data_IF_589809132403
#
_entry.id   IF_589809132403
#
_cell.length_a   1.000
_cell.length_b   1.000
_cell.length_c   1.000
_cell.angle_alpha   90.00
_cell.angle_beta   90.00
_cell.angle_gamma   90.00
#
_symmetry.space_group_name_H-M   'P 1'
#
loop_
_entity.id
_entity.type
_entity.pdbx_description
1 polymer ?
#
# COMPACT_ATOMS: atom_id res chain seq x y z
N UNK A 1 12.13 41.15 11.17
CA UNK A 1 11.43 41.96 12.66
C UNK A 1 12.14 42.63 12.87
N UNK A 2 11.62 44.04 13.37
CA UNK A 2 12.25 45.15 13.56
C UNK A 2 12.90 45.97 12.81
N UNK A 3 13.12 45.90 11.84
CA UNK A 3 14.36 46.34 11.11
C UNK A 3 15.71 45.39 10.77
N UNK A 4 15.30 43.94 11.42
CA UNK A 4 16.50 42.57 11.15
C UNK A 4 15.71 42.18 10.36
N UNK A 5 16.78 41.51 9.25
CA UNK A 5 16.16 40.66 8.60
C UNK A 5 16.99 38.99 9.14
N UNK A 6 16.03 38.38 9.24
CA UNK A 6 16.83 37.16 10.24
C UNK A 6 15.92 35.95 9.18
N UNK A 7 17.03 34.74 8.90
CA UNK A 7 16.38 34.10 8.44
C UNK A 7 15.76 33.30 9.05
N UNK A 8 14.74 32.16 8.70
CA UNK A 8 14.07 31.12 9.82
C UNK A 8 15.07 29.78 9.54
N UNK A 9 16.33 30.01 8.87
CA UNK A 9 17.02 28.68 8.81
C UNK A 9 18.28 28.98 9.86
N UNK A 10 18.94 28.25 10.01
CA UNK A 10 20.05 27.82 11.40
C UNK A 10 21.19 28.28 9.93
N UNK A 11 21.15 27.04 8.98
CA UNK A 11 22.22 27.22 7.93
C UNK A 11 22.01 26.51 6.44
N UNK A 12 22.29 26.85 5.29
CA UNK A 12 21.96 27.39 4.11
C UNK A 12 22.75 26.48 3.49
N UNK A 13 23.27 25.24 2.72
CA UNK A 13 23.93 24.87 2.24
C UNK A 13 23.40 23.97 0.97
N UNK A 14 24.74 23.81 -0.20
CA UNK A 14 24.17 23.60 -1.62
C UNK A 14 23.67 21.77 -2.14
N UNK A 15 23.65 20.70 -0.44
CA UNK A 15 23.10 19.98 -0.60
C UNK A 15 21.66 19.54 0.76
N UNK A 16 21.74 20.45 1.44
CA UNK A 16 20.95 20.56 2.32
C UNK A 16 19.90 19.35 2.79
N UNK A 17 19.05 18.92 1.77
CA UNK A 17 17.94 18.71 1.52
C UNK A 17 18.69 16.99 1.28
N UNK A 18 19.56 16.65 0.73
CA UNK A 18 20.21 15.47 0.94
C UNK A 18 20.83 15.52 2.77
N UNK A 19 21.16 16.17 3.28
CA UNK A 19 21.97 16.39 4.09
C UNK A 19 20.73 15.74 4.84
N UNK A 20 20.17 16.21 4.87
CA UNK A 20 18.00 15.80 5.93
C UNK A 20 17.90 14.54 6.01
N UNK A 21 18.01 13.97 4.51
CA UNK A 21 17.75 12.36 4.29
C UNK A 21 19.04 11.59 4.81
N UNK A 22 20.32 11.88 4.62
CA UNK A 22 21.37 10.94 5.13
C UNK A 22 20.93 10.96 7.05
N UNK A 23 20.42 11.99 7.32
CA UNK A 23 20.35 12.25 9.06
C UNK A 23 19.24 11.19 9.43
N UNK A 24 18.48 11.16 8.20
CA UNK A 24 16.87 10.55 8.66
C UNK A 24 17.65 9.10 8.50
N UNK A 25 18.05 8.29 7.36
CA UNK A 25 18.29 7.32 7.61
C UNK A 25 19.59 6.42 8.70
N UNK A 26 20.28 7.70 9.58
CA UNK A 26 20.69 7.10 10.92
C UNK A 26 19.66 6.77 11.97
N UNK A 27 18.53 7.06 11.95
CA UNK A 27 17.76 6.77 12.55
C UNK A 27 16.57 5.56 12.77
N UNK A 28 16.64 5.03 11.55
CA UNK A 28 16.54 3.76 11.64
C UNK A 28 17.15 2.65 12.33
N UNK A 29 18.79 3.22 12.27
CA UNK A 29 19.49 2.58 13.02
C UNK A 29 19.80 1.89 14.63
N UNK A 30 18.52 3.01 15.32
CA UNK A 30 18.16 3.38 16.71
C UNK A 30 17.07 2.59 16.67
N UNK A 31 16.44 2.07 15.54
CA UNK A 31 15.34 1.21 15.79
C UNK A 31 15.78 -0.15 15.57
N UNK A 32 16.33 -0.57 14.80
CA UNK A 32 17.20 -2.20 14.64
C UNK A 32 17.90 -2.73 15.94
N UNK A 33 18.49 -1.68 16.47
CA UNK A 33 19.58 -1.61 17.71
C UNK A 33 18.79 -1.80 19.03
N UNK A 34 17.55 -1.12 18.94
CA UNK A 34 16.47 -1.33 20.15
C UNK A 34 15.87 -2.30 19.86
N UNK A 35 15.03 -2.76 18.66
CA UNK A 35 15.07 -4.28 18.57
C UNK A 35 16.01 -5.12 19.19
N UNK A 36 17.13 -5.49 18.93
CA UNK A 36 17.86 -6.27 18.79
C UNK A 36 18.46 -6.30 20.65
N UNK A 37 18.47 -5.10 21.30
CA UNK A 37 19.23 -4.84 22.76
C UNK A 37 17.53 -5.25 23.94
N UNK A 38 16.40 -5.48 22.59
CA UNK A 38 15.02 -5.90 23.85
C UNK A 38 15.11 -6.98 24.54
N UNK A 39 16.28 -8.15 23.99
CA UNK A 39 16.62 -9.84 24.68
C UNK A 39 14.94 -10.30 24.36
N UNK A 40 14.51 -9.65 23.73
CA UNK A 40 12.93 -10.84 23.00
C UNK A 40 13.20 -10.68 21.83
N UNK A 41 12.59 -12.53 21.25
CA UNK A 41 12.63 -12.58 19.78
C UNK A 41 11.86 -11.98 19.32
N UNK A 42 10.36 -11.55 19.32
CA UNK A 42 9.41 -11.19 19.30
C UNK A 42 9.75 -9.85 19.09
N UNK A 43 10.13 -9.31 19.96
CA UNK A 43 10.74 -7.27 19.63
C UNK A 43 11.69 -7.15 18.70
N UNK A 44 13.09 -8.23 18.47
CA UNK A 44 13.97 -8.20 17.46
C UNK A 44 13.19 -8.52 16.07
N UNK A 45 12.30 -9.06 15.63
CA UNK A 45 11.52 -9.41 14.37
C UNK A 45 10.41 -8.34 14.54
N UNK A 46 9.88 -7.27 15.33
CA UNK A 46 9.08 -6.08 15.19
C UNK A 46 10.38 -4.95 14.81
N UNK A 47 11.36 -5.04 15.24
CA UNK A 47 12.74 -4.08 14.83
C UNK A 47 12.62 -3.93 13.37
N UNK A 48 13.02 -5.84 12.72
CA UNK A 48 13.41 -6.05 11.91
C UNK A 48 12.70 -5.41 10.41
N UNK A 49 10.91 -5.62 10.60
CA UNK A 49 10.14 -5.34 9.97
C UNK A 49 9.80 -3.51 9.92
N UNK A 50 10.28 -3.06 10.77
CA UNK A 50 9.66 -1.75 11.37
C UNK A 50 11.26 -1.07 10.16
N UNK A 51 12.40 -1.64 10.48
CA UNK A 51 13.54 -1.33 9.56
C UNK A 51 13.33 -1.13 8.16
N UNK A 52 12.68 -2.45 8.02
CA UNK A 52 12.49 -2.48 6.71
C UNK A 52 11.62 -1.75 5.92
N UNK A 53 10.60 -1.49 6.72
CA UNK A 53 9.27 -0.07 5.84
C UNK A 53 9.96 0.69 5.88
N UNK A 54 10.66 1.52 6.74
CA UNK A 54 10.97 2.64 6.63
C UNK A 54 12.49 2.85 5.48
N UNK A 55 13.48 2.01 5.76
CA UNK A 55 14.07 1.94 4.30
C UNK A 55 13.53 1.73 2.89
N UNK A 56 12.35 1.42 2.87
CA UNK A 56 11.90 1.07 1.65
C UNK A 56 11.09 2.57 1.00
N UNK A 57 10.16 3.12 1.90
CA UNK A 57 9.80 4.35 2.48
C UNK A 57 10.64 5.28 2.08
N UNK A 58 11.69 5.43 2.83
CA UNK A 58 12.83 6.27 2.40
C UNK A 58 13.61 6.53 1.43
N UNK A 59 13.32 5.61 0.15
CA UNK A 59 13.86 5.52 -1.18
C UNK A 59 12.69 6.06 -1.71
N UNK A 60 11.50 5.73 -1.42
CA UNK A 60 10.07 6.24 -2.33
C UNK A 60 10.28 8.14 -2.05
N UNK A 61 10.41 8.40 -1.04
CA UNK A 61 10.39 9.92 -0.09
C UNK A 61 11.32 10.45 -1.17
N UNK A 62 12.83 9.70 -1.02
CA UNK A 62 13.88 9.93 -1.84
C UNK A 62 13.86 10.36 -3.49
N UNK A 63 13.24 9.66 -4.23
CA UNK A 63 12.87 9.67 -5.35
C UNK A 63 11.63 10.56 -5.83
N UNK A 64 11.16 11.18 -4.87
CA UNK A 64 9.75 11.99 -4.93
C UNK A 64 10.58 13.43 -5.08
N UNK A 65 11.79 13.38 -4.61
CA UNK A 65 12.39 15.06 -4.49
C UNK A 65 13.57 15.25 -5.42
N UNK A 66 14.11 13.87 -6.73
CA UNK A 66 14.59 14.32 -7.91
C UNK A 66 13.57 15.10 -8.14
N UNK A 67 12.26 15.02 -8.78
CA UNK A 67 11.60 15.86 -9.68
C UNK A 67 11.56 17.31 -8.85
N UNK A 68 11.75 17.84 -7.68
CA UNK A 68 11.92 18.96 -7.28
C UNK A 68 13.09 19.75 -7.25
N UNK A 69 14.14 19.32 -7.14
CA UNK A 69 15.77 19.33 -7.58
C UNK A 69 15.61 19.39 -8.89
N UNK A 70 14.79 19.05 -9.92
CA UNK A 70 14.98 19.06 -11.41
C UNK A 70 14.55 20.66 -11.59
N UNK A 71 13.26 20.88 -11.20
CA UNK A 71 12.58 21.78 -10.98
C UNK A 71 12.96 23.17 -10.72
N UNK A 72 13.39 22.86 -8.93
CA UNK A 72 14.17 24.27 -8.94
C UNK A 72 15.13 24.16 -9.26
N UNK A 73 16.37 23.82 -9.73
CA UNK A 73 17.71 23.63 -10.15
C UNK A 73 19.02 23.68 -8.91
N UNK A 74 18.42 23.19 -7.41
CA UNK A 74 19.34 22.98 -6.86
C UNK A 74 18.65 22.12 -6.14
N UNK A 75 19.29 21.96 -4.62
CA UNK A 75 19.21 20.81 -3.07
C UNK A 75 19.40 21.54 -2.13
N UNK A 76 19.58 23.20 -2.21
CA UNK A 76 19.41 24.25 -1.10
C UNK A 76 17.85 24.28 -0.83
N UNK A 77 17.65 24.49 0.42
CA UNK A 77 16.13 24.42 0.86
C UNK A 77 15.53 25.84 0.85
N UNK A 78 16.99 27.08 0.58
CA UNK A 78 16.19 28.02 0.43
C UNK A 78 16.05 28.62 -1.13
N UNK A 79 17.06 28.16 -2.09
CA UNK A 79 16.39 28.19 -3.62
C UNK A 79 14.92 27.42 -3.77
N UNK A 80 14.93 26.07 -3.37
CA UNK A 80 14.09 25.28 -3.60
C UNK A 80 12.54 26.31 -3.23
N UNK A 81 12.48 26.96 -1.98
CA UNK A 81 11.53 27.70 -1.59
C UNK A 81 11.49 29.06 -2.52
N UNK A 82 12.50 29.54 -3.33
CA UNK A 82 13.05 30.72 -4.07
C UNK A 82 12.57 30.31 -5.57
N UNK A 83 12.20 29.03 -6.08
CA UNK A 83 12.07 28.97 -6.94
C UNK A 83 10.61 28.60 -7.16
N UNK A 84 9.60 28.39 -5.78
CA UNK A 84 8.37 28.31 -5.47
C UNK A 84 7.31 29.71 -5.64
N UNK A 85 8.66 30.92 -6.08
CA UNK A 85 7.71 32.20 -6.02
C UNK A 85 6.06 32.44 -6.65
N UNK A 86 6.47 31.98 -8.31
CA UNK A 86 5.21 32.10 -9.42
C UNK A 86 4.28 31.22 -9.01
N UNK A 87 4.37 29.74 -8.46
CA UNK A 87 3.58 28.60 -8.70
C UNK A 87 4.16 27.35 -7.46
N UNK A 88 3.46 26.42 -6.75
CA UNK A 88 3.74 26.32 -5.48
C UNK A 88 3.79 24.50 -6.40
N UNK A 89 5.10 24.14 -5.61
CA UNK A 89 5.82 22.47 -6.39
C UNK A 89 4.32 21.66 -6.40
N UNK A 90 3.47 21.76 -5.43
CA UNK A 90 2.57 20.85 -4.81
C UNK A 90 1.28 21.11 -6.11
N UNK A 91 1.26 22.09 -7.00
CA UNK A 91 0.53 22.10 -7.86
C UNK A 91 1.51 21.22 -9.38
N UNK A 92 2.46 21.79 -9.62
CA UNK A 92 3.60 21.97 -10.78
C UNK A 92 3.75 19.79 -10.87
N UNK A 93 4.08 19.60 -9.16
CA UNK A 93 4.46 17.99 -9.10
C UNK A 93 3.67 17.46 -7.96
N UNK A 94 2.38 17.39 -8.74
CA UNK A 94 1.30 16.24 -7.90
C UNK A 94 2.05 15.14 -7.80
N UNK A 95 2.32 14.67 -8.54
CA UNK A 95 2.48 12.72 -8.21
C UNK A 95 3.82 12.85 -7.45
N UNK A 96 4.98 13.55 -7.48
CA UNK A 96 5.32 13.35 -6.58
C UNK A 96 5.30 13.91 -4.70
N UNK A 97 4.61 15.25 -5.39
CA UNK A 97 4.02 15.53 -3.65
C UNK A 97 3.24 14.11 -3.18
N UNK A 98 2.28 12.97 -4.06
CA UNK A 98 1.42 11.96 -3.15
C UNK A 98 2.39 11.19 -2.70
N UNK A 99 3.37 10.85 -3.94
CA UNK A 99 4.52 9.63 -3.44
C UNK A 99 4.89 10.27 -1.96
N UNK A 100 5.22 11.67 -2.23
CA UNK A 100 5.97 11.95 -1.07
C UNK A 100 4.68 12.28 0.73
N UNK A 101 3.53 12.51 0.61
CA UNK A 101 2.74 12.29 1.54
C UNK A 101 2.48 11.02 1.61
N UNK A 102 2.37 9.58 1.13
CA UNK A 102 2.24 8.57 1.45
C UNK A 102 3.75 8.18 2.04
N UNK A 103 4.86 8.16 1.74
CA UNK A 103 6.07 7.66 2.26
C UNK A 103 6.46 8.16 3.24
N UNK A 104 6.25 9.95 3.54
CA UNK A 104 6.45 10.42 4.99
C UNK A 104 5.66 9.83 5.92
N UNK A 105 4.50 8.92 5.85
CA UNK A 105 3.20 8.57 6.66
C UNK A 105 4.03 7.13 6.75
N UNK A 106 4.63 6.57 6.15
CA UNK A 106 5.20 5.31 6.04
C UNK A 106 6.71 5.36 7.23
N UNK A 107 7.25 5.96 6.80
CA UNK A 107 8.86 6.45 7.35
C UNK A 107 8.40 6.85 9.04
N UNK A 108 7.16 7.43 9.29
CA UNK A 108 6.88 8.10 10.92
C UNK A 108 6.26 7.01 11.58
N UNK A 109 6.43 5.81 11.18
CA UNK A 109 5.63 4.29 11.63
C UNK A 109 4.34 4.83 12.54
N UNK A 110 3.64 5.85 12.09
CA UNK A 110 2.16 6.15 12.86
C UNK A 110 1.39 5.38 12.16
N UNK A 111 0.04 4.99 12.54
CA UNK A 111 -1.08 4.69 12.29
C UNK A 111 -1.40 5.73 11.36
N UNK A 112 -2.17 5.13 10.32
CA UNK A 112 -2.86 3.97 10.30
C UNK A 112 -1.52 2.65 9.24
N UNK A 113 -0.15 3.49 9.49
CA UNK A 113 0.83 2.29 9.49
C UNK A 113 1.86 2.08 10.23
N UNK A 114 1.39 1.81 11.66
CA UNK A 114 1.39 1.49 12.90
C UNK A 114 2.18 0.04 12.61
N UNK A 115 2.62 -0.54 12.07
CA UNK A 115 2.60 -1.80 11.49
C UNK A 115 3.54 -2.91 13.38
N UNK A 116 4.64 -2.07 13.40
CA UNK A 116 5.80 -3.13 13.90
C UNK A 116 5.32 -2.52 15.72
N UNK A 117 4.94 -1.40 16.12
CA UNK A 117 4.03 -1.13 17.23
C UNK A 117 2.51 -1.90 17.42
N UNK A 118 1.93 -2.96 16.24
CA UNK A 118 1.04 -3.61 16.84
C UNK A 118 0.52 -4.49 17.58
N UNK A 119 -0.19 -4.34 18.67
CA UNK A 119 -0.47 -5.22 19.97
C UNK A 119 -0.86 -6.48 19.33
N UNK A 120 -1.84 -6.49 18.56
CA UNK A 120 -2.56 -8.23 17.63
C UNK A 120 -1.23 -8.97 16.59
N UNK A 121 -0.52 -8.65 16.17
CA UNK A 121 0.74 -9.35 15.87
C UNK A 121 2.67 -8.94 16.34
N UNK A 122 2.76 -8.36 17.50
CA UNK A 122 3.62 -8.00 18.58
C UNK A 122 3.96 -7.92 19.75
N UNK A 123 2.67 -7.80 20.19
CA UNK A 123 2.55 -7.58 21.71
C UNK A 123 3.31 -5.94 21.87
N UNK A 124 3.39 -4.99 21.24
CA UNK A 124 3.90 -3.88 21.30
C UNK A 124 5.32 -3.86 20.81
N UNK A 125 5.79 -4.36 20.00
CA UNK A 125 7.23 -4.44 19.10
C UNK A 125 8.59 -4.35 20.33
N UNK A 126 9.25 -3.10 19.52
CA UNK A 126 10.58 -3.01 20.70
C UNK A 126 10.52 -2.07 21.80
N UNK A 127 8.89 -1.58 21.71
CA UNK A 127 9.37 -0.72 23.08
C UNK A 127 8.86 -1.80 24.39
N UNK A 128 8.46 -3.02 24.57
CA UNK A 128 7.80 -3.73 25.69
C UNK A 128 8.72 -3.70 26.64
N UNK A 129 10.34 -3.81 26.15
CA UNK A 129 11.19 -3.98 27.56
C UNK A 129 11.96 -2.55 28.17
N UNK A 130 11.38 -1.35 27.75
CA UNK A 130 11.87 -0.09 27.58
C UNK A 130 10.91 0.14 28.66
N UNK A 131 11.68 0.17 29.81
CA UNK A 131 10.78 1.48 31.04
C UNK A 131 10.80 2.69 30.90
N UNK A 132 9.76 3.68 31.45
CA UNK A 132 10.04 4.60 32.01
C UNK A 132 10.97 6.14 30.75
N UNK A 133 11.80 6.06 31.30
CA UNK A 133 12.75 7.36 30.52
C UNK A 133 13.18 7.15 29.14
N UNK A 134 14.02 5.61 28.98
CA UNK A 134 14.10 5.16 27.48
C UNK A 134 12.68 5.36 26.42
N UNK A 135 11.90 4.69 26.90
CA UNK A 135 10.07 4.97 26.53
C UNK A 135 9.99 6.19 25.93
N UNK A 136 10.05 7.22 26.90
CA UNK A 136 9.44 8.77 26.22
C UNK A 136 10.64 8.92 25.41
N UNK A 137 11.92 8.66 25.56
CA UNK A 137 12.57 9.04 23.97
C UNK A 137 12.17 8.80 23.05
N UNK A 138 12.04 7.31 22.85
CA UNK A 138 11.56 7.28 22.01
C UNK A 138 10.15 7.53 20.85
N UNK A 139 8.97 8.03 22.07
CA UNK A 139 8.18 8.49 21.43
C UNK A 139 8.45 10.31 21.53
N UNK A 140 9.41 10.73 22.05
CA UNK A 140 10.00 12.42 21.47
C UNK A 140 10.34 12.11 19.89
N UNK A 141 11.34 11.03 20.00
CA UNK A 141 12.20 10.96 19.26
C UNK A 141 11.47 11.08 17.39
N UNK A 142 10.07 10.13 17.87
CA UNK A 142 8.66 10.03 16.90
C UNK A 142 8.06 11.10 16.57
N UNK A 143 7.49 12.16 17.41
CA UNK A 143 7.10 13.32 17.47
C UNK A 143 8.21 14.47 16.82
N UNK A 144 9.68 14.22 17.14
CA UNK A 144 10.51 15.41 16.35
C UNK A 144 10.36 15.05 14.68
N UNK A 145 10.76 13.84 14.56
CA UNK A 145 10.38 13.32 12.92
C UNK A 145 9.24 13.41 12.53
N UNK A 146 8.15 13.23 13.35
CA UNK A 146 6.72 13.87 12.72
C UNK A 146 6.57 15.91 12.26
N UNK A 147 7.02 16.50 12.99
CA UNK A 147 7.39 17.62 12.89
C UNK A 147 8.43 17.78 11.69
N UNK A 148 9.45 16.97 11.41
CA UNK A 148 11.04 17.12 11.22
C UNK A 148 10.13 16.78 9.30
N UNK A 149 9.77 15.56 8.90
CA UNK A 149 9.05 15.64 7.47
C UNK A 149 7.45 16.12 7.31
N UNK A 150 6.88 17.32 8.01
CA UNK A 150 6.01 18.11 7.88
C UNK A 150 6.29 19.50 7.87
N UNK A 151 7.83 19.95 8.15
CA UNK A 151 8.71 21.20 7.97
C UNK A 151 8.86 20.48 6.34
N UNK A 152 9.61 19.84 5.97
CA UNK A 152 9.93 19.61 4.73
C UNK A 152 9.16 19.53 3.27
N UNK A 153 7.88 18.44 3.66
CA UNK A 153 6.54 18.62 2.78
C UNK A 153 6.57 20.23 2.69
N UNK A 154 6.55 20.93 3.89
CA UNK A 154 5.90 22.50 3.75
C UNK A 154 7.28 23.07 2.73
N UNK A 155 7.99 22.94 3.05
CA UNK A 155 9.64 23.39 2.63
C UNK A 155 9.53 23.27 1.63
N UNK A 156 9.21 21.91 0.39
CA UNK A 156 9.46 21.36 -0.82
C UNK A 156 8.49 21.92 -1.84
N UNK A 157 7.43 21.13 -0.96
CA UNK A 157 5.72 22.16 -1.93
C UNK A 157 5.26 22.71 -1.57
N UNK A 158 4.91 23.54 -0.67
CA UNK A 158 4.05 24.18 -0.50
C UNK A 158 4.67 25.78 0.06
N UNK A 159 5.86 26.30 -0.81
CA UNK A 159 6.71 26.89 -0.66
C UNK A 159 7.45 27.86 0.71
N UNK A 160 7.52 27.00 1.40
CA UNK A 160 7.84 27.41 2.76
C UNK A 160 7.26 28.17 3.50
N UNK A 161 8.01 29.38 3.67
CA UNK A 161 7.34 30.53 4.51
C UNK A 161 6.56 31.39 3.56
N UNK A 162 6.45 31.54 2.99
CA UNK A 162 5.85 32.49 1.36
C UNK A 162 4.13 32.34 1.47
N UNK A 163 3.40 33.62 1.59
CA UNK A 163 1.72 32.86 1.53
C UNK A 163 1.35 32.58 0.85
N UNK A 164 0.32 32.10 1.14
CA UNK A 164 -0.48 30.80 -0.19
C UNK A 164 -1.50 31.78 -1.10
N UNK A 165 -1.03 31.68 -2.42
CA UNK A 165 -2.10 32.58 -3.68
C UNK A 165 -3.59 31.83 -2.88
N UNK A 166 -4.03 33.08 -3.00
CA UNK A 166 -3.65 34.12 -3.72
C UNK A 166 -3.34 35.30 -2.72
N UNK A 167 -3.60 35.48 -1.11
CA UNK A 167 -3.34 35.62 -0.08
C UNK A 167 -1.53 36.48 -0.60
N UNK A 168 -0.28 35.91 -1.44
CA UNK A 168 0.59 36.41 -1.79
C UNK A 168 0.65 37.71 -2.37
N UNK A 169 -0.73 37.91 -3.51
CA UNK A 169 -1.24 39.30 -4.13
C UNK A 169 -1.07 40.58 -3.25
N UNK A 170 -1.09 40.15 -2.07
CA UNK A 170 -0.74 41.46 -0.99
C UNK A 170 0.52 41.57 -0.39
N UNK A 171 0.60 42.90 -0.61
CA UNK A 171 1.99 43.41 -0.39
C UNK A 171 2.74 42.97 0.90
N UNK A 172 1.79 43.29 1.81
CA UNK A 172 2.65 43.04 3.41
C UNK A 172 2.05 41.30 3.72
N UNK A 173 2.04 40.92 3.02
CA UNK A 173 1.36 39.49 3.47
C UNK A 173 3.06 38.27 3.71
N UNK A 174 3.88 39.14 2.98
CA UNK A 174 5.38 38.05 3.10
C UNK A 174 6.50 39.23 4.36
N UNK A 175 5.96 39.90 5.05
CA UNK A 175 6.68 41.22 5.59
C UNK A 175 6.83 40.90 7.30
N UNK A 176 7.67 40.90 8.31
CA UNK A 176 7.12 41.03 9.28
C UNK A 176 7.45 39.77 9.99
N UNK A 177 6.16 39.65 10.59
CA UNK A 177 6.47 38.32 11.56
C UNK A 177 5.36 37.00 10.26
N UNK A 178 4.81 37.59 9.42
CA UNK A 178 3.89 36.55 8.89
C UNK A 178 4.71 35.70 7.93
N UNK A 179 5.66 35.40 7.58
CA UNK A 179 6.51 34.71 7.25
C UNK A 179 6.53 33.01 8.07
N UNK A 180 6.93 33.39 8.97
CA UNK A 180 6.84 32.88 10.25
C UNK A 180 5.72 31.84 10.59
N UNK A 181 4.68 32.79 10.33
CA UNK A 181 3.19 32.15 10.88
C UNK A 181 2.76 31.45 9.78
N UNK A 182 3.20 31.66 8.50
CA UNK A 182 2.57 30.86 7.39
C UNK A 182 3.61 29.68 7.27
N UNK A 183 4.64 29.26 7.55
CA UNK A 183 5.87 28.36 7.84
C UNK A 183 4.92 27.41 9.28
N UNK A 184 4.30 27.62 10.33
CA UNK A 184 3.91 27.03 11.39
C UNK A 184 2.86 26.75 11.05
N UNK A 185 1.88 27.65 10.20
CA UNK A 185 0.43 27.23 10.36
C UNK A 185 0.26 25.86 8.82
N UNK A 186 1.44 26.17 8.01
CA UNK A 186 1.07 24.93 6.95
C UNK A 186 1.98 23.60 7.70
N UNK A 187 3.03 23.84 8.56
CA UNK A 187 3.46 22.53 9.44
C UNK A 187 2.31 21.85 9.97
N UNK A 188 1.50 22.60 10.73
CA UNK A 188 0.40 22.81 11.72
C UNK A 188 -0.56 22.20 11.05
N UNK A 189 -1.04 22.41 9.62
CA UNK A 189 -1.78 21.50 8.66
C UNK A 189 -1.38 20.02 8.81
N UNK A 190 -0.19 19.63 8.27
CA UNK A 190 0.38 18.48 7.93
C UNK A 190 -0.03 17.64 8.98
N UNK A 191 0.75 18.29 10.55
CA UNK A 191 0.55 17.90 12.07
C UNK A 191 -0.87 17.06 11.62
N UNK A 192 -1.99 18.10 11.67
CA UNK A 192 -3.45 18.01 11.48
C UNK A 192 -3.67 16.88 10.64
N UNK A 193 -3.47 16.45 9.75
CA UNK A 193 -3.27 15.50 8.42
C UNK A 193 -2.95 13.83 9.15
N UNK A 194 -1.95 14.42 9.83
CA UNK A 194 -1.40 12.81 10.12
C UNK A 194 -2.99 12.78 11.23
N UNK A 195 -2.73 13.28 12.31
CA UNK A 195 -3.95 13.33 13.23
C UNK A 195 -5.16 12.59 12.37
N UNK A 196 -5.47 13.00 11.44
CA UNK A 196 -7.10 13.09 10.70
C UNK A 196 -6.86 11.64 10.13
N UNK A 197 -5.64 11.22 9.46
CA UNK A 197 -5.81 10.25 8.55
C UNK A 197 -5.13 8.82 9.44
N UNK A 198 -4.90 9.26 11.01
CA UNK A 198 -5.20 8.07 12.15
C UNK A 198 -6.42 7.66 12.51
N UNK A 199 -7.52 8.56 12.34
CA UNK A 199 -8.65 8.57 12.98
C UNK A 199 -9.79 8.35 11.91
N UNK A 200 -9.11 8.07 10.37
CA UNK A 200 -10.06 7.67 9.45
C UNK A 200 -9.58 6.51 8.74
N UNK A 201 -8.45 6.19 8.58
CA UNK A 201 -8.05 4.81 7.42
C UNK A 201 -8.03 3.64 8.21
N UNK A 202 -8.34 2.42 7.73
CA UNK A 202 -8.19 1.29 8.64
C UNK A 202 -6.43 1.07 8.64
N UNK A 203 -6.33 0.22 9.53
CA UNK A 203 -4.84 -0.33 9.30
C UNK A 203 -4.08 -0.91 8.35
N UNK A 204 -3.55 -0.89 7.89
CA UNK A 204 -2.99 -2.12 6.42
C UNK A 204 -1.87 -2.77 6.75
N UNK A 205 -2.29 -4.09 6.34
CA UNK A 205 -1.54 -4.77 6.85
C UNK A 205 0.12 -5.05 6.06
N UNK A 206 1.59 -5.26 6.94
CA UNK A 206 2.70 -5.20 6.28
C UNK A 206 2.86 -5.63 5.05
N UNK A 207 2.09 -6.99 4.52
CA UNK A 207 2.63 -7.02 3.15
C UNK A 207 2.04 -6.43 2.05
N UNK A 208 0.41 -5.86 2.29
CA UNK A 208 0.20 -4.81 1.26
C UNK A 208 0.90 -3.82 1.26
N UNK A 209 1.39 -3.18 2.35
CA UNK A 209 2.17 -1.62 2.91
C UNK A 209 3.35 -2.28 1.56
N UNK A 210 4.29 -3.14 2.26
CA UNK A 210 5.08 -3.55 1.67
C UNK A 210 5.23 -3.28 -0.04
N UNK A 211 4.13 -4.35 -0.45
CA UNK A 211 3.68 -4.40 -1.77
C UNK A 211 3.59 -2.95 -2.62
N UNK A 212 2.80 -2.16 -1.88
CA UNK A 212 2.24 -0.88 -2.12
C UNK A 212 3.55 0.08 -2.44
N UNK A 213 4.55 0.21 -1.43
CA UNK A 213 5.77 1.08 -2.03
C UNK A 213 6.40 0.38 -3.16
N UNK A 214 7.03 -0.53 -2.78
CA UNK A 214 7.56 -1.17 -4.69
C UNK A 214 7.19 -1.70 -5.75
N UNK A 215 5.81 -1.83 -5.88
CA UNK A 215 5.13 -1.92 -6.75
C UNK A 215 4.78 -0.99 -7.64
N UNK A 216 4.15 -0.18 -6.55
CA UNK A 216 3.61 1.01 -6.60
C UNK A 216 4.29 2.70 -6.84
N UNK A 217 4.83 2.91 -5.70
CA UNK A 217 5.13 4.14 -5.61
C UNK A 217 7.22 4.18 -5.96
N UNK A 218 7.38 3.56 -6.32
CA UNK A 218 8.94 3.13 -6.46
C UNK A 218 8.60 3.36 -8.11
N UNK A 219 8.12 2.44 -8.66
CA UNK A 219 7.72 2.68 -10.68
C UNK A 219 7.15 3.93 -10.55
N UNK A 220 5.97 4.52 -9.80
CA UNK A 220 5.21 5.76 -10.37
C UNK A 220 6.63 7.01 -10.25
N UNK A 221 6.92 6.62 -9.13
CA UNK A 221 8.44 7.97 -9.16
C UNK A 221 9.46 7.62 -9.92
N UNK A 222 9.35 7.01 -10.52
CA UNK A 222 10.40 6.78 -11.73
C UNK A 222 10.30 6.83 -13.00
N UNK A 223 9.35 7.09 -13.37
CA UNK A 223 8.45 7.29 -14.54
C UNK A 223 8.07 8.67 -14.42
N UNK A 224 7.91 9.23 -13.58
CA UNK A 224 7.61 10.79 -13.14
C UNK A 224 8.66 11.81 -13.30
N UNK A 225 9.61 11.09 -12.53
CA UNK A 225 11.09 11.57 -13.13
C UNK A 225 11.40 11.81 -14.72
N UNK A 226 11.63 10.58 -15.21
CA UNK A 226 11.62 10.73 -16.71
C UNK A 226 10.94 11.87 -17.23
N UNK A 227 9.41 11.73 -17.40
CA UNK A 227 8.67 12.67 -17.89
C UNK A 227 8.61 13.62 -17.23
N UNK A 228 9.23 14.62 -15.85
CA UNK A 228 9.99 15.97 -15.40
C UNK A 228 11.04 16.25 -16.09
N UNK A 229 12.35 15.16 -16.21
CA UNK A 229 13.23 15.47 -16.83
C UNK A 229 13.09 15.48 -18.47
N UNK A 230 12.37 14.86 -18.69
CA UNK A 230 12.29 15.45 -20.72
C UNK A 230 11.77 16.67 -20.65
N UNK A 231 10.19 16.96 -19.85
CA UNK A 231 9.47 18.30 -19.98
C UNK A 231 10.50 19.27 -19.44
N UNK A 232 11.31 19.34 -19.16
CA UNK A 232 12.25 20.36 -18.69
C UNK A 232 13.53 20.32 -19.71
N UNK A 233 14.20 19.10 -19.81
CA UNK A 233 14.98 19.27 -21.34
C UNK A 233 14.81 19.95 -22.39
N UNK A 234 13.21 19.32 -23.25
CA UNK A 234 12.63 20.32 -24.09
C UNK A 234 12.55 21.62 -23.92
N UNK A 235 11.86 22.27 -22.70
CA UNK A 235 11.87 23.28 -22.38
C UNK A 235 12.66 24.65 -22.54
N UNK A 236 13.97 23.98 -21.95
CA UNK A 236 15.30 24.65 -22.08
C UNK A 236 15.88 24.61 -23.70
N UNK A 237 15.94 23.58 -24.44
CA UNK A 237 16.34 23.38 -25.86
C UNK A 237 15.02 24.33 -26.87
N UNK A 238 13.98 24.06 -26.69
CA UNK A 238 13.50 24.39 -28.08
C UNK A 238 12.24 25.93 -27.26
N UNK A 239 12.66 26.81 -25.76
CA UNK A 239 11.87 27.37 -25.38
C UNK A 239 9.99 27.31 -24.97
N UNK A 240 9.87 25.70 -25.31
CA UNK A 240 8.63 25.75 -25.21
C UNK A 240 7.75 26.75 -23.73
N UNK A 241 6.19 26.90 -24.28
CA UNK A 241 5.68 27.82 -23.10
C UNK A 241 5.16 26.54 -22.13
N UNK A 242 4.53 26.62 -20.94
CA UNK A 242 4.10 26.17 -19.99
C UNK A 242 3.21 24.97 -20.29
N UNK A 243 2.07 26.11 -20.89
CA UNK A 243 1.15 25.32 -21.80
C UNK A 243 1.05 24.14 -22.85
N UNK A 244 2.23 24.26 -23.77
CA UNK A 244 2.54 23.06 -24.43
C UNK A 244 3.34 22.14 -24.05
N UNK A 245 4.08 22.42 -22.55
CA UNK A 245 4.96 21.42 -22.09
C UNK A 245 3.68 20.56 -21.15
N UNK A 246 2.97 20.90 -20.64
CA UNK A 246 1.74 20.54 -19.72
C UNK A 246 0.51 19.47 -20.99
N UNK A 247 0.48 20.24 -22.39
CA UNK A 247 -0.12 19.21 -22.95
C UNK A 247 0.72 18.03 -23.73
N UNK A 248 2.08 18.19 -23.48
CA UNK A 248 2.63 16.96 -24.16
C UNK A 248 2.87 16.06 -23.56
N UNK A 249 2.66 16.51 -22.07
CA UNK A 249 2.74 15.46 -20.86
C UNK A 249 1.47 14.94 -20.51
N UNK A 250 0.18 15.61 -20.97
CA UNK A 250 -1.14 15.28 -20.50
C UNK A 250 -1.70 14.32 -21.62
N UNK A 251 -1.48 14.48 -22.40
CA UNK A 251 -1.94 13.78 -23.58
C UNK A 251 -1.04 12.52 -23.49
N UNK A 252 0.26 11.97 -23.72
CA UNK A 252 0.16 10.63 -23.16
C UNK A 252 -0.28 9.99 -21.98
N UNK A 253 -0.53 10.44 -20.82
CA UNK A 253 -0.94 9.96 -19.22
C UNK A 253 -2.35 9.97 -20.09
N UNK A 254 -2.99 10.72 -20.75
CA UNK A 254 -4.45 10.94 -20.49
C UNK A 254 -4.56 9.60 -21.65
N UNK A 255 -4.06 9.14 -22.50
CA UNK A 255 -4.01 7.97 -23.75
C UNK A 255 -3.55 6.83 -22.81
N UNK A 256 -2.78 6.64 -22.37
CA UNK A 256 -2.07 5.41 -21.11
C UNK A 256 -3.40 5.22 -20.77
N UNK A 257 -3.91 6.39 -19.80
CA UNK A 257 -5.36 5.84 -18.78
C UNK A 257 -6.43 5.53 -19.60
N UNK A 258 -6.34 6.07 -20.76
CA UNK A 258 -8.05 5.68 -21.18
C UNK A 258 -7.70 4.32 -22.05
N UNK A 259 -6.55 3.72 -22.33
CA UNK A 259 -5.88 2.55 -22.79
C UNK A 259 -6.10 1.49 -21.60
N UNK A 260 -5.83 2.06 -20.38
CA UNK A 260 -5.47 1.05 -19.25
C UNK A 260 -7.05 1.41 -18.57
N UNK A 261 -8.25 1.56 -19.24
CA UNK A 261 -9.29 1.78 -18.79
C UNK A 261 -10.32 0.61 -19.46
N UNK A 262 -9.69 1.14 -21.13
CA UNK A 262 -10.26 -0.08 -21.98
C UNK A 262 -9.77 -1.11 -21.68
N UNK A 263 -8.62 -1.63 -21.45
CA UNK A 263 -8.15 -2.82 -20.75
C UNK A 263 -8.54 -3.45 -19.86
N UNK A 264 -9.42 -2.81 -18.74
CA UNK A 264 -9.87 -2.93 -17.72
C UNK A 264 -11.31 -3.22 -18.01
N UNK A 265 -11.78 -2.78 -18.63
CA UNK A 265 -13.36 -2.63 -19.31
C UNK A 265 -13.17 -3.81 -20.16
N UNK A 266 -12.22 -3.95 -21.06
CA UNK A 266 -12.28 -5.58 -21.48
C UNK A 266 -11.84 -6.79 -20.69
N UNK A 267 -11.06 -6.86 -19.81
CA UNK A 267 -11.03 -8.23 -18.34
C UNK A 267 -12.33 -7.83 -17.73
N UNK A 268 -12.47 -7.07 -17.45
CA UNK A 268 -14.07 -7.40 -16.86
C UNK A 268 -15.14 -7.65 -17.44
N UNK A 269 -15.05 -7.37 -18.49
CA UNK A 269 -16.35 -7.99 -19.57
C UNK A 269 -15.94 -9.57 -19.97
N UNK A 270 -14.45 -9.90 -20.14
CA UNK A 270 -13.68 -11.09 -19.94
C UNK A 270 -14.05 -12.13 -18.80
N UNK A 271 -13.87 -11.54 -17.33
CA UNK A 271 -14.35 -11.73 -16.27
C UNK A 271 -15.94 -12.42 -16.17
N UNK A 272 -16.66 -11.84 -16.65
CA UNK A 272 -17.84 -11.82 -16.51
C UNK A 272 -18.81 -12.80 -17.36
N UNK A 273 -18.08 -12.82 -18.62
CA UNK A 273 -18.17 -14.10 -19.66
C UNK A 273 -17.54 -15.34 -18.93
N UNK A 274 -16.70 -15.81 -18.52
CA UNK A 274 -16.19 -16.63 -17.87
C UNK A 274 -16.78 -17.20 -16.55
N UNK A 275 -17.59 -16.15 -15.84
CA UNK A 275 -18.00 -16.73 -14.96
C UNK A 275 -19.47 -16.97 -15.02
N UNK A 276 -20.21 -16.25 -16.21
CA UNK A 276 -21.26 -16.72 -16.68
C UNK A 276 -21.29 -18.00 -17.40
N UNK A 277 -20.27 -17.87 -18.12
CA UNK A 277 -19.63 -19.63 -18.71
C UNK A 277 -19.54 -20.74 -17.66
N UNK A 278 -19.05 -20.69 -16.47
CA UNK A 278 -18.63 -21.38 -15.34
C UNK A 278 -20.15 -21.81 -14.48
N UNK A 279 -20.84 -20.52 -14.93
CA UNK A 279 -22.61 -20.42 -14.30
C UNK A 279 -23.28 -21.74 -15.24
N UNK A 280 -23.16 -21.38 -16.43
CA UNK A 280 -23.85 -22.51 -17.92
C UNK A 280 -23.59 -23.31 -17.49
N UNK A 281 -22.30 -23.73 -17.02
CA UNK A 281 -21.75 -24.73 -17.18
C UNK A 281 -21.82 -25.75 -15.95
N UNK A 282 -22.44 -25.39 -14.79
CA UNK A 282 -23.30 -25.81 -13.27
C UNK A 282 -24.59 -25.85 -14.10
N UNK A 283 -25.02 -27.42 -14.57
CA UNK A 283 -26.24 -27.29 -14.99
C UNK A 283 -27.20 -26.98 -13.61
N UNK A 284 -28.64 -26.81 -13.93
CA UNK A 284 -29.57 -26.55 -13.09
C UNK A 284 -29.42 -27.10 -11.78
N UNK A 285 -29.13 -26.01 -10.44
CA UNK A 285 -28.90 -26.11 -9.05
C UNK A 285 -30.48 -27.54 -8.52
N UNK A 286 -29.63 -28.40 -8.68
CA UNK A 286 -30.42 -29.37 -7.93
C UNK A 286 -30.23 -29.52 -6.50
N UNK A 287 -31.37 -28.55 -5.47
CA UNK A 287 -31.38 -28.32 -4.43
C UNK A 287 -31.54 -29.70 -3.50
N UNK A 288 -31.43 -31.11 -4.21
CA UNK A 288 -31.97 -31.88 -3.41
C UNK A 288 -30.80 -33.15 -3.88
N UNK A 289 -29.38 -32.95 -4.73
CA UNK A 289 -28.08 -33.41 -4.71
C UNK A 289 -27.19 -33.84 -3.85
N UNK A 290 -27.37 -34.05 -2.45
CA UNK A 290 -26.67 -34.53 -1.79
C UNK A 290 -26.80 -35.14 -0.79
N UNK A 291 -28.76 -35.27 -0.74
CA UNK A 291 -29.52 -36.04 0.28
C UNK A 291 -30.25 -35.18 1.35
N UNK A 292 -29.17 -34.15 1.56
CA UNK A 292 -30.50 -32.75 2.30
C UNK A 292 -30.98 -31.87 1.80
N UNK A 293 -32.22 -31.53 2.35
CA UNK A 293 -32.62 -30.29 1.26
C UNK A 293 -31.87 -28.62 2.00
N UNK A 294 -31.36 -27.74 0.80
CA UNK A 294 -30.89 -26.76 1.19
C UNK A 294 -32.28 -25.79 0.98
N UNK A 295 -32.18 -24.72 1.47
CA UNK A 295 -33.67 -24.30 1.51
C UNK A 295 -33.42 -22.76 0.12
N UNK A 296 -34.79 -22.71 -0.64
CA UNK A 296 -33.98 -22.35 -2.01
C UNK A 296 -33.91 -20.82 -1.59
N UNK A 297 -33.03 -19.96 -2.44
CA UNK A 297 -32.79 -18.84 -2.33
C UNK A 297 -34.00 -17.70 -2.83
N UNK A 298 -34.45 -16.61 -2.27
CA UNK A 298 -35.54 -16.24 -2.25
C UNK A 298 -35.78 -15.92 -3.67
N UNK A 299 -36.59 -16.05 -4.28
CA UNK A 299 -36.90 -15.65 -5.72
C UNK A 299 -37.63 -16.83 -6.75
N UNK A 300 -37.07 -18.04 -6.36
CA UNK A 300 -37.20 -19.27 -7.22
C UNK A 300 -38.62 -19.92 -6.57
N UNK A 301 -39.32 -20.10 -7.20
CA UNK A 301 -40.76 -20.75 -7.07
C UNK A 301 -40.04 -22.61 -7.80
N UNK A 302 -40.50 -23.49 -7.04
CA UNK A 302 -40.43 -25.26 -7.55
C UNK A 302 -41.37 -25.74 -7.51
N UNK A 303 -41.78 -26.09 -9.06
CA UNK A 303 -42.83 -27.61 -9.06
C UNK A 303 -42.10 -29.14 -8.72
N UNK A 304 -42.51 -29.82 -7.17
CA UNK A 304 -42.10 -31.19 -7.24
C UNK A 304 -42.37 -32.08 -8.41
N UNK A 305 -41.01 -32.34 -8.71
CA UNK A 305 -41.65 -33.73 -9.96
C UNK A 305 -41.80 -35.02 -9.06
N UNK A 306 -42.68 -35.51 -9.24
CA UNK A 306 -43.48 -36.47 -8.66
C UNK A 306 -42.36 -38.17 -8.71
N UNK A 307 -41.74 -38.47 -7.91
CA UNK A 307 -40.74 -39.42 -8.20
C UNK A 307 -42.23 -40.67 -8.06
N UNK A 308 -41.80 -41.55 -9.13
CA UNK A 308 -42.69 -43.11 -9.20
C UNK A 308 -41.82 -43.94 -8.75
N UNK A 309 -42.93 -44.78 -7.69
CA UNK A 309 -42.34 -45.38 -6.54
C UNK A 309 -41.82 -46.63 -7.56
N UNK A 310 -40.47 -47.14 -7.57
CA UNK A 310 -40.08 -48.75 -8.11
C UNK A 310 -40.87 -49.54 -6.76
N UNK A 311 -41.73 -49.95 -6.93
CA UNK A 311 -41.88 -51.31 -5.85
C UNK A 311 -40.75 -51.98 -5.50
N UNK A 312 -40.52 -52.38 -4.24
CA UNK A 312 -39.31 -53.38 -3.91
C UNK A 312 -40.61 -54.08 -2.78
N UNK A 313 -40.79 -55.40 -4.00
CA UNK A 313 -41.82 -56.29 -3.40
C UNK A 313 -40.92 -57.49 -2.66
N UNK A 314 -41.07 -57.54 -1.09
CA UNK A 314 -40.71 -58.40 -0.74
C UNK A 314 -41.45 -59.84 -0.49
N UNK A 315 -40.59 -61.17 -0.93
CA UNK A 315 -40.74 -62.43 -0.92
C UNK A 315 -39.74 -63.08 -0.48
N UNK A 316 -40.04 -63.31 0.74
CA UNK A 316 -38.87 -64.62 1.43
C UNK A 316 -40.12 -65.53 2.53
N UNK A 317 -39.51 -66.92 2.14
CA UNK A 317 -40.23 -67.88 2.85
C UNK A 317 -40.85 -69.00 2.45
N UNK A 318 -40.35 -69.86 1.66
CA UNK A 318 -41.00 -71.22 1.70
C UNK A 318 -42.57 -71.80 1.89
N UNK A 319 -42.57 -72.87 0.36
CA UNK A 319 -42.72 -74.05 0.89
C UNK A 319 -43.34 -74.90 -0.30
N UNK A 320 -42.36 -76.13 -0.45
CA UNK A 320 -42.82 -77.22 -1.14
C UNK A 320 -43.07 -78.08 -2.28
N UNK A 321 -42.17 -78.80 -3.06
CA UNK A 321 -42.62 -80.09 -3.52
C UNK A 321 -42.29 -80.08 -4.92
N UNK A 322 -41.09 -81.26 -5.35
CA UNK A 322 -41.35 -82.35 -7.07
C UNK A 322 -40.13 -81.51 -7.90
N UNK A 323 -39.16 -82.16 -7.83
CA UNK A 323 -38.57 -83.64 -8.15
C UNK A 323 -37.29 -84.26 -8.89
N UNK A 324 -36.54 -85.03 -9.25
CA UNK A 324 -35.83 -85.56 -9.77
C UNK A 324 -34.46 -85.19 -10.20
N UNK A 325 -33.32 -85.55 -9.22
CA UNK A 325 -31.90 -86.09 -10.11
C UNK A 325 -31.51 -86.84 -11.06
N UNK A 326 -31.19 -87.05 -11.79
CA UNK A 326 -29.55 -86.95 -11.59
C UNK A 326 -28.73 -86.74 -12.93
N UNK A 327 -27.99 -86.20 -13.25
CA UNK A 327 -26.36 -87.43 -12.98
C UNK A 327 -25.40 -86.66 -12.86
N UNK A 328 -24.04 -86.74 -12.14
CA UNK A 328 -22.46 -86.22 -12.06
C UNK A 328 -21.94 -87.66 -12.65
N UNK A 329 -20.43 -86.79 -13.29
CA UNK A 329 -19.48 -87.45 -12.47
C UNK A 329 -18.38 -86.25 -12.48
N UNK A 330 -17.97 -86.90 -11.34
CA UNK A 330 -16.47 -87.35 -10.96
C UNK A 330 -15.16 -86.62 -11.85
N UNK A 331 -13.93 -86.01 -11.60
CA UNK A 331 -12.92 -86.56 -11.28
C UNK A 331 -11.53 -85.73 -10.48
N UNK A 332 -11.22 -85.76 -9.33
CA UNK A 332 -9.65 -86.13 -9.14
C UNK A 332 -8.63 -85.03 -10.29
N UNK A 333 -7.62 -84.97 -9.24
CA UNK A 333 -6.92 -84.96 -7.99
C UNK A 333 -5.18 -83.76 -8.03
N UNK A 334 -5.18 -83.36 -7.01
CA UNK A 334 -4.01 -83.50 -6.08
C UNK A 334 -2.85 -82.35 -6.62
N UNK A 335 -2.32 -82.07 -5.26
CA UNK A 335 -0.68 -81.70 -4.77
C UNK A 335 0.03 -80.72 -5.33
N UNK A 336 0.31 -80.10 -4.66
CA UNK A 336 1.43 -79.76 -3.80
C UNK A 336 1.73 -78.30 -3.15
N UNK A 337 2.00 -78.49 -1.75
CA UNK A 337 3.19 -77.82 -1.41
C UNK A 337 3.50 -76.16 -1.27
N UNK A 338 2.89 -75.49 -0.51
CA UNK A 338 3.86 -74.83 0.89
C UNK A 338 5.14 -74.29 0.31
N UNK A 339 5.27 -73.11 0.77
CA UNK A 339 6.52 -72.47 1.40
C UNK A 339 5.91 -71.13 1.53
N UNK A 340 5.62 -70.20 2.49
CA UNK A 340 6.65 -69.47 4.00
C UNK A 340 7.90 -68.47 3.72
N UNK A 341 8.43 -67.85 3.74
CA UNK A 341 8.39 -66.80 5.18
C UNK A 341 9.13 -65.09 4.57
N UNK A 342 8.38 -64.44 4.05
CA UNK A 342 8.53 -63.25 5.67
C UNK A 342 9.99 -63.23 6.33
N UNK A 343 10.07 -61.99 6.56
CA UNK A 343 11.67 -61.87 6.92
C UNK A 343 11.70 -59.80 6.52
#
# INVERSE_FOLDING_TARGET
MFGYQTPLQLTDFPVSVLYILAIASIGIYGIVLAGWSSGSTYALLGGLRSSAQMISYEVAMSLSFVAVFLYAGSASTSQIVAAQEKTWFIVLLLPSFLVYVTAMVGETNRAPFDLPEAEGELVGGFHTEYSTLKFAVFFLAEYINLVTVSALATTLFLGGWRAPWPLSLWSSANEGWWPMLWFLMKVSVFIFVFIWLRGTLPRLRYDQFMKFGWKVLIPVSLVWIMVVAFARGMRNAYEWDLRQTVMVIAIPIAVLLMIMLVVESIRERRRLIEVAEAEAARGPFDPMAGGFPVPPMPGVDYTPTRRTKATVGAIAVASTSQAALPDEPSDMSDNDSREATDG
#
